data_IF_387267067397
#
_entry.id   IF_387267067397
#
_cell.length_a   1.000
_cell.length_b   1.000
_cell.length_c   1.000
_cell.angle_alpha   90.00
_cell.angle_beta   90.00
_cell.angle_gamma   90.00
#
_symmetry.space_group_name_H-M   'P 1'
#
loop_
_entity.id
_entity.type
_entity.pdbx_description
1 polymer ?
#
# COMPACT_ATOMS: atom_id res chain seq x y z
N UNK A 1 -41.38 -31.59 19.10
CA UNK A 1 -42.06 -30.79 19.05
C UNK A 1 -42.49 -30.93 20.97
N UNK A 2 -42.89 -29.75 21.17
CA UNK A 2 -43.44 -29.09 22.51
C UNK A 2 -44.25 -29.64 23.19
N UNK A 3 -44.95 -30.24 24.02
CA UNK A 3 -46.33 -30.57 24.65
C UNK A 3 -46.30 -31.13 25.90
N UNK A 4 -46.81 -30.55 26.43
CA UNK A 4 -47.14 -30.74 28.29
C UNK A 4 -48.26 -29.79 28.52
N UNK A 5 -49.25 -30.22 29.62
CA UNK A 5 -49.68 -29.31 31.08
C UNK A 5 -49.96 -30.78 31.56
N UNK A 6 -49.27 -31.36 32.41
CA UNK A 6 -49.53 -33.14 33.13
C UNK A 6 -50.64 -34.34 32.55
N UNK A 7 -50.19 -33.93 31.14
CA UNK A 7 -51.23 -34.78 30.59
C UNK A 7 -50.52 -35.78 29.27
N UNK A 8 -49.34 -36.74 29.62
CA UNK A 8 -48.98 -37.48 28.62
C UNK A 8 -49.21 -36.78 26.98
N UNK A 9 -47.52 -36.23 26.87
CA UNK A 9 -46.90 -35.16 25.74
C UNK A 9 -45.64 -35.18 25.80
N UNK A 10 -45.05 -34.99 24.69
CA UNK A 10 -43.66 -34.81 24.22
C UNK A 10 -43.08 -33.49 23.90
N UNK A 11 -41.77 -33.36 24.75
CA UNK A 11 -40.67 -32.33 24.80
C UNK A 11 -39.77 -32.79 23.97
N UNK A 12 -38.57 -32.08 23.87
CA UNK A 12 -38.76 -30.52 23.58
C UNK A 12 -38.53 -29.77 21.91
N UNK A 13 -37.64 -29.35 21.27
CA UNK A 13 -35.95 -29.02 21.92
C UNK A 13 -36.36 -27.68 22.30
N UNK A 14 -36.43 -26.56 21.21
CA UNK A 14 -36.88 -25.01 21.84
C UNK A 14 -37.86 -24.80 22.11
N UNK A 15 -38.51 -24.57 23.33
CA UNK A 15 -39.71 -24.34 23.67
C UNK A 15 -40.16 -23.22 24.57
N UNK A 16 -41.33 -22.56 23.36
CA UNK A 16 -41.93 -21.20 23.72
C UNK A 16 -43.37 -21.58 24.28
N UNK A 17 -43.61 -21.36 25.46
CA UNK A 17 -44.79 -21.42 25.88
C UNK A 17 -45.20 -21.42 27.80
N UNK A 18 -45.89 -20.65 28.07
CA UNK A 18 -45.99 -20.68 29.51
C UNK A 18 -45.79 -21.80 30.58
N UNK A 19 -45.00 -21.23 31.58
CA UNK A 19 -44.45 -22.61 32.72
C UNK A 19 -45.61 -23.04 34.23
N UNK A 20 -46.56 -22.00 33.54
CA UNK A 20 -47.35 -22.68 34.80
C UNK A 20 -48.46 -23.80 34.37
N UNK A 21 -48.42 -23.75 33.30
CA UNK A 21 -49.33 -24.87 32.74
C UNK A 21 -48.49 -26.61 32.64
N UNK A 22 -47.33 -26.15 33.11
CA UNK A 22 -46.58 -27.70 32.69
C UNK A 22 -46.39 -28.60 34.11
N UNK A 23 -46.72 -30.13 34.31
CA UNK A 23 -46.52 -30.65 35.45
C UNK A 23 -45.13 -30.91 35.40
N UNK A 24 -44.34 -31.00 37.06
CA UNK A 24 -43.43 -31.24 37.23
C UNK A 24 -42.07 -31.57 36.89
N UNK A 25 -42.09 -32.74 36.42
CA UNK A 25 -41.98 -33.78 35.38
C UNK A 25 -41.46 -33.43 33.93
N UNK A 26 -41.95 -32.87 33.44
CA UNK A 26 -41.41 -32.04 32.50
C UNK A 26 -41.09 -30.68 32.01
N UNK A 27 -40.96 -30.17 33.73
CA UNK A 27 -40.97 -28.95 33.72
C UNK A 27 -38.61 -28.91 34.22
N UNK A 28 -38.21 -29.79 34.78
CA UNK A 28 -37.15 -30.54 34.91
C UNK A 28 -36.99 -31.07 33.34
N UNK A 29 -37.05 -32.03 32.76
CA UNK A 29 -36.67 -32.27 31.17
C UNK A 29 -36.23 -30.84 30.40
N UNK A 30 -36.85 -29.92 30.52
CA UNK A 30 -36.73 -28.58 29.73
C UNK A 30 -35.21 -28.01 30.49
N UNK A 31 -35.28 -27.66 31.91
CA UNK A 31 -34.31 -27.19 32.41
C UNK A 31 -32.71 -28.07 32.08
N UNK A 32 -32.98 -29.35 32.22
CA UNK A 32 -31.82 -30.17 31.78
C UNK A 32 -31.33 -29.99 30.41
N UNK A 33 -32.03 -30.14 29.33
CA UNK A 33 -31.91 -29.44 28.11
C UNK A 33 -31.63 -28.69 27.79
N UNK A 34 -31.97 -27.46 28.30
CA UNK A 34 -31.48 -25.90 28.49
C UNK A 34 -29.74 -25.73 28.45
N UNK A 35 -29.61 -26.52 29.31
CA UNK A 35 -27.94 -26.52 29.70
C UNK A 35 -27.39 -27.56 28.66
N UNK A 36 -27.25 -28.49 28.47
CA UNK A 36 -27.01 -29.26 27.51
C UNK A 36 -26.83 -28.49 26.05
N UNK A 37 -28.21 -28.10 26.12
CA UNK A 37 -27.76 -27.38 24.46
C UNK A 37 -27.26 -25.81 24.16
N UNK A 38 -26.39 -25.56 25.25
CA UNK A 38 -25.82 -24.25 25.06
C UNK A 38 -24.08 -24.99 24.78
N UNK A 39 -24.26 -25.85 25.48
CA UNK A 39 -22.35 -26.57 26.35
C UNK A 39 -21.92 -27.18 24.91
N UNK A 40 -22.83 -27.49 23.73
CA UNK A 40 -22.68 -28.55 22.43
C UNK A 40 -22.67 -27.71 21.29
N UNK A 41 -22.96 -26.55 20.98
CA UNK A 41 -22.56 -25.39 19.98
C UNK A 41 -21.35 -25.03 19.85
N UNK A 42 -20.68 -26.36 19.22
CA UNK A 42 -19.11 -26.03 18.68
C UNK A 42 -18.48 -24.46 19.09
N UNK A 43 -18.19 -24.42 20.11
CA UNK A 43 -16.70 -23.35 19.97
C UNK A 43 -15.52 -24.30 19.44
N UNK A 44 -15.69 -24.88 18.01
CA UNK A 44 -14.91 -24.96 17.23
C UNK A 44 -15.04 -23.25 16.96
N UNK A 45 -13.11 -22.90 17.51
CA UNK A 45 -12.99 -22.06 17.11
C UNK A 45 -12.76 -21.55 15.60
N UNK A 46 -13.46 -20.36 15.13
CA UNK A 46 -13.06 -20.30 13.44
C UNK A 46 -11.97 -20.30 12.95
N UNK A 47 -11.48 -20.86 12.48
CA UNK A 47 -10.29 -21.25 12.25
C UNK A 47 -9.40 -19.94 11.90
N UNK A 48 -9.04 -19.56 13.17
CA UNK A 48 -8.42 -18.12 13.67
C UNK A 48 -8.09 -17.61 12.60
N UNK A 49 -8.72 -16.56 11.87
CA UNK A 49 -8.85 -15.42 10.97
C UNK A 49 -7.55 -14.42 11.44
N UNK A 50 -6.62 -15.04 11.56
CA UNK A 50 -4.87 -14.86 11.55
C UNK A 50 -5.11 -15.21 10.40
N UNK A 51 -5.75 -14.54 9.32
CA UNK A 51 -5.25 -13.81 8.10
C UNK A 51 -4.39 -13.21 8.60
N UNK A 52 -2.84 -13.83 8.05
CA UNK A 52 -1.75 -13.36 8.33
C UNK A 52 -1.58 -11.75 8.51
N UNK A 53 -1.78 -11.30 9.82
CA UNK A 53 -1.43 -9.45 9.83
C UNK A 53 -0.21 -9.44 9.39
N UNK A 54 0.49 -9.82 8.33
CA UNK A 54 1.49 -9.34 7.37
C UNK A 54 1.72 -7.92 7.87
N UNK A 55 2.63 -7.62 9.07
CA UNK A 55 3.02 -6.35 9.19
C UNK A 55 3.33 -5.58 8.26
N UNK A 56 2.56 -4.79 7.74
CA UNK A 56 2.57 -4.08 6.12
C UNK A 56 3.98 -3.19 6.44
N UNK A 57 5.42 -3.53 5.67
CA UNK A 57 6.40 -3.02 6.21
C UNK A 57 6.04 -1.35 5.88
N UNK A 58 6.23 -0.86 7.15
CA UNK A 58 6.50 0.61 6.32
C UNK A 58 7.00 0.84 5.34
N UNK A 59 6.66 2.03 4.32
CA UNK A 59 6.78 2.16 3.10
C UNK A 59 8.01 2.99 2.65
N UNK A 60 8.95 1.99 2.90
CA UNK A 60 10.47 2.40 3.49
C UNK A 60 10.89 2.87 1.65
N UNK A 61 10.53 2.37 0.73
CA UNK A 61 11.50 2.75 -0.72
C UNK A 61 11.05 3.85 -0.92
N UNK A 62 9.53 3.84 -0.95
CA UNK A 62 8.34 5.14 -0.76
C UNK A 62 8.89 6.26 -0.51
N UNK A 63 9.46 6.34 0.81
CA UNK A 63 9.99 7.08 2.01
C UNK A 63 11.57 8.03 1.28
N UNK A 64 12.59 6.92 0.96
CA UNK A 64 13.84 6.84 0.55
C UNK A 64 13.89 7.37 -0.47
N UNK A 65 13.07 7.26 -1.37
CA UNK A 65 12.81 8.17 -3.22
C UNK A 65 12.78 9.10 -3.10
N UNK A 66 11.62 9.79 -1.89
CA UNK A 66 11.15 10.99 -1.92
C UNK A 66 12.38 11.50 -0.78
N UNK A 67 13.07 10.95 0.28
CA UNK A 67 14.33 11.38 0.50
C UNK A 67 15.07 11.95 -0.48
N UNK A 68 15.77 10.97 -0.87
CA UNK A 68 16.85 11.28 -1.80
C UNK A 68 16.80 12.30 -3.07
N UNK A 69 15.42 12.23 -3.59
CA UNK A 69 15.32 13.21 -4.53
C UNK A 69 15.51 14.64 -3.88
N UNK A 70 14.82 14.81 -2.91
CA UNK A 70 14.82 16.23 -2.25
C UNK A 70 15.93 16.44 -1.82
N UNK A 71 16.58 15.57 -0.98
CA UNK A 71 18.48 15.79 -0.57
C UNK A 71 18.99 16.32 -2.04
N UNK A 72 18.67 15.39 -2.93
CA UNK A 72 19.64 15.62 -4.45
C UNK A 72 19.26 17.29 -4.47
N UNK A 73 18.23 17.49 -4.94
CA UNK A 73 17.25 18.85 -4.78
C UNK A 73 17.88 20.32 -3.82
N UNK A 74 18.05 19.79 -2.91
CA UNK A 74 18.46 20.71 -1.65
C UNK A 74 20.17 21.06 -1.50
N UNK A 75 20.51 19.65 -2.32
CA UNK A 75 22.25 20.04 -2.19
C UNK A 75 22.01 21.10 -4.01
N UNK A 76 21.65 20.59 -4.92
CA UNK A 76 21.66 22.07 -5.85
C UNK A 76 21.99 22.76 -5.67
N UNK A 77 20.51 23.38 -4.86
CA UNK A 77 20.42 24.89 -4.44
C UNK A 77 21.45 25.26 -3.55
N UNK A 78 21.68 24.95 -3.04
CA UNK A 78 23.13 25.00 -2.02
C UNK A 78 24.31 25.50 -2.35
N UNK A 79 24.45 24.68 -3.73
CA UNK A 79 25.40 24.90 -4.75
C UNK A 79 25.43 26.19 -5.65
N UNK A 80 24.33 26.80 -6.03
CA UNK A 80 24.01 27.71 -6.29
C UNK A 80 22.88 27.67 -7.78
N UNK A 81 22.41 26.82 -7.76
CA UNK A 81 21.34 26.07 -9.20
C UNK A 81 20.24 27.11 -8.40
N UNK A 82 19.30 27.59 -9.52
CA UNK A 82 17.58 28.50 -9.49
C UNK A 82 16.93 27.30 -8.99
N UNK A 83 16.29 27.94 -7.49
CA UNK A 83 14.96 27.81 -7.06
C UNK A 83 13.81 26.91 -7.67
N UNK A 84 13.77 28.17 -8.57
CA UNK A 84 12.37 28.25 -9.66
C UNK A 84 12.77 27.90 -11.48
N UNK A 85 13.84 28.73 -11.91
CA UNK A 85 14.68 27.97 -13.08
C UNK A 85 15.79 28.12 -13.29
N UNK A 86 16.08 27.22 -13.29
CA UNK A 86 17.46 26.56 -13.32
C UNK A 86 17.89 26.47 -14.69
N UNK A 87 18.71 27.24 -14.92
CA UNK A 87 19.84 27.40 -16.67
C UNK A 87 20.05 25.98 -17.36
N UNK A 88 20.23 25.91 -17.92
CA UNK A 88 20.79 24.36 -19.22
C UNK A 88 21.90 23.98 -18.66
N UNK A 89 22.70 25.16 -18.65
CA UNK A 89 23.93 24.88 -17.85
C UNK A 89 24.57 24.28 -16.39
N UNK A 90 23.63 24.62 -15.48
CA UNK A 90 23.16 24.19 -14.60
C UNK A 90 23.24 22.73 -14.17
N UNK A 91 22.04 22.53 -15.28
CA UNK A 91 20.94 21.09 -15.30
C UNK A 91 22.41 20.23 -15.96
N UNK A 92 22.74 20.60 -17.24
CA UNK A 92 24.00 19.64 -17.44
C UNK A 92 25.16 19.56 -16.80
N UNK A 93 25.87 20.66 -15.52
CA UNK A 93 26.61 20.14 -15.13
C UNK A 93 26.50 19.00 -13.96
N UNK A 94 24.97 18.90 -13.19
CA UNK A 94 24.36 18.10 -12.71
C UNK A 94 24.08 16.81 -13.13
N UNK A 95 24.35 16.37 -14.20
CA UNK A 95 24.19 15.09 -14.64
C UNK A 95 22.82 14.94 -15.67
N UNK A 96 22.06 16.32 -15.95
CA UNK A 96 20.80 16.09 -16.95
C UNK A 96 20.90 15.18 -18.23
N UNK A 97 19.68 14.85 -18.45
CA UNK A 97 19.96 13.99 -20.24
C UNK A 97 19.70 14.95 -21.13
N UNK A 98 20.57 14.51 -22.34
CA UNK A 98 21.62 15.38 -22.96
C UNK A 98 22.03 14.33 -24.41
N UNK A 99 21.26 13.96 -25.37
CA UNK A 99 21.77 13.28 -25.90
C UNK A 99 23.28 13.13 -26.69
N UNK A 100 23.64 14.38 -27.53
CA UNK A 100 25.15 14.73 -27.49
C UNK A 100 26.26 14.12 -26.38
N UNK A 101 25.87 13.97 -25.38
CA UNK A 101 26.28 14.19 -24.17
C UNK A 101 26.18 12.48 -23.63
N UNK A 102 25.07 11.97 -23.48
CA UNK A 102 24.09 10.95 -23.11
C UNK A 102 24.45 9.21 -23.83
N UNK A 103 24.52 9.83 -25.03
CA UNK A 103 24.75 8.89 -26.18
C UNK A 103 26.43 8.35 -26.64
N UNK A 104 27.17 9.73 -26.24
CA UNK A 104 28.74 9.65 -25.96
C UNK A 104 29.48 9.30 -25.33
N UNK A 105 29.82 10.14 -24.20
CA UNK A 105 31.04 10.21 -23.51
C UNK A 105 30.72 9.92 -22.00
N UNK A 106 29.31 9.97 -22.08
CA UNK A 106 28.51 10.37 -20.43
C UNK A 106 27.06 9.82 -20.43
N UNK A 107 27.15 8.22 -20.95
CA UNK A 107 25.91 7.55 -20.41
C UNK A 107 25.45 7.53 -19.20
N UNK A 108 26.00 7.40 -18.12
CA UNK A 108 25.65 7.82 -16.78
C UNK A 108 24.43 9.11 -16.79
N UNK A 109 24.29 10.08 -17.19
CA UNK A 109 23.40 10.96 -17.35
C UNK A 109 21.72 10.40 -17.30
N UNK A 110 21.62 9.14 -18.44
CA UNK A 110 20.32 8.39 -18.39
C UNK A 110 19.61 7.84 -16.96
N UNK A 111 20.92 7.59 -15.84
CA UNK A 111 20.27 7.63 -14.71
C UNK A 111 20.02 8.80 -13.57
N UNK A 112 21.65 9.84 -13.71
CA UNK A 112 21.45 10.81 -12.64
C UNK A 112 20.20 11.78 -13.18
N UNK A 113 19.79 11.65 -14.46
CA UNK A 113 18.60 12.92 -14.63
C UNK A 113 17.58 12.42 -14.34
N UNK A 114 16.97 11.54 -13.38
CA UNK A 114 15.86 10.92 -12.91
C UNK A 114 15.96 11.23 -11.86
N UNK A 115 17.06 11.74 -10.77
CA UNK A 115 16.87 12.37 -9.99
C UNK A 115 16.53 13.82 -9.88
N UNK A 116 17.74 13.98 -10.90
CA UNK A 116 17.05 16.11 -11.25
C UNK A 116 15.70 16.75 -10.87
N UNK A 117 15.71 17.49 -10.72
CA UNK A 117 14.14 18.79 -10.85
C UNK A 117 14.50 20.24 -11.27
N UNK A 118 13.68 19.88 -12.36
CA UNK A 118 14.02 21.86 -12.90
C UNK A 118 12.82 22.56 -12.40
N UNK A 119 13.83 22.62 -11.24
CA UNK A 119 12.81 23.72 -10.11
C UNK A 119 12.00 23.14 -9.25
N UNK A 120 11.59 23.92 -8.09
CA UNK A 120 10.54 23.48 -6.81
C UNK A 120 9.29 23.08 -7.49
N UNK A 121 8.54 23.54 -8.06
CA UNK A 121 7.04 23.29 -8.62
C UNK A 121 7.31 22.02 -9.38
N UNK A 122 8.22 21.34 -9.96
CA UNK A 122 8.43 20.46 -11.05
C UNK A 122 8.89 18.82 -9.59
N UNK A 123 9.57 19.40 -8.45
CA UNK A 123 10.20 18.09 -7.70
C UNK A 123 8.58 18.37 -6.49
N UNK A 124 7.62 18.98 -6.31
CA UNK A 124 6.74 19.16 -5.64
C UNK A 124 5.77 18.25 -6.19
N UNK A 125 5.48 18.86 -7.65
CA UNK A 125 4.47 17.45 -8.09
C UNK A 125 4.92 15.88 -8.41
N UNK A 126 6.40 15.94 -8.68
CA UNK A 126 6.85 14.74 -8.45
C UNK A 126 6.48 13.91 -7.01
N UNK A 127 7.17 14.42 -6.23
CA UNK A 127 6.83 13.72 -4.74
C UNK A 127 5.66 13.60 -4.34
N UNK A 128 4.41 14.40 -4.78
CA UNK A 128 3.09 14.49 -4.65
C UNK A 128 2.68 13.27 -5.62
N UNK A 129 2.97 13.00 -5.97
CA UNK A 129 2.79 11.34 -7.95
C UNK A 129 3.43 10.36 -6.76
N UNK A 130 4.84 10.77 -6.74
CA UNK A 130 5.69 9.70 -5.85
C UNK A 130 5.07 9.38 -4.16
N UNK A 131 4.36 9.63 -3.94
CA UNK A 131 3.88 9.53 -2.68
C UNK A 131 2.19 9.07 -2.58
N UNK A 132 1.56 10.09 -3.81
CA UNK A 132 0.12 9.04 -3.59
C UNK A 132 0.02 7.74 -4.10
N UNK A 133 1.01 7.35 -5.55
CA UNK A 133 0.43 6.65 -6.27
C UNK A 133 1.75 5.39 -5.64
N UNK A 134 3.10 6.18 -5.11
CA UNK A 134 3.88 5.24 -4.56
C UNK A 134 3.75 4.49 -3.26
N UNK A 135 2.90 4.87 -2.47
CA UNK A 135 2.88 4.41 -1.17
C UNK A 135 1.15 2.82 -1.33
N UNK A 136 0.32 3.02 -2.21
CA UNK A 136 -0.31 1.74 -2.62
C UNK A 136 0.24 0.80 -3.58
N UNK A 137 0.96 1.74 -4.13
CA UNK A 137 2.02 -0.22 -5.21
C UNK A 137 2.92 -0.77 -4.27
N UNK A 138 3.83 0.27 -3.33
CA UNK A 138 4.57 -0.60 -2.81
C UNK A 138 3.86 -1.94 -1.51
N UNK A 139 3.06 -0.80 -1.13
CA UNK A 139 2.10 -2.04 -0.72
C UNK A 139 2.15 -3.37 -1.44
N UNK A 140 1.28 -2.90 -3.02
CA UNK A 140 0.90 -4.07 -3.45
C UNK A 140 1.56 -5.06 -3.72
N UNK A 141 2.99 -4.12 -4.53
CA UNK A 141 4.18 -5.32 -5.00
C UNK A 141 5.51 -5.56 -4.01
N UNK A 142 5.30 -4.75 -2.63
CA UNK A 142 6.57 -4.77 -1.93
C UNK A 142 7.71 -4.03 -2.49
N UNK A 143 8.42 -3.74 -1.31
CA UNK A 143 9.71 -2.62 -1.68
C UNK A 143 10.55 -2.82 -2.71
N UNK A 144 11.15 -3.97 -3.16
CA UNK A 144 12.38 -4.42 -3.69
C UNK A 144 11.66 -4.48 -5.53
N UNK A 145 9.98 -4.70 -5.48
CA UNK A 145 9.67 -4.92 -6.85
C UNK A 145 9.15 -3.40 -7.19
N UNK A 146 8.80 -2.57 -6.19
CA UNK A 146 8.91 -0.83 -6.73
C UNK A 146 10.03 -0.55 -6.47
N UNK A 147 10.75 -0.59 -6.13
CA UNK A 147 11.97 0.14 -6.22
C UNK A 147 12.76 -0.52 -7.81
N UNK A 148 12.99 -1.77 -8.24
CA UNK A 148 13.20 -1.92 -9.82
C UNK A 148 12.16 -1.15 -10.60
N UNK A 149 10.74 -1.22 -10.36
CA UNK A 149 9.43 -0.88 -11.59
C UNK A 149 9.90 1.12 -11.31
N UNK A 150 10.48 1.42 -10.23
CA UNK A 150 10.48 3.26 -10.01
C UNK A 150 11.81 3.22 -11.00
N UNK A 151 13.34 2.35 -11.19
CA UNK A 151 14.48 2.71 -11.77
C UNK A 151 14.01 2.40 -13.01
N UNK A 152 13.07 0.86 -13.65
CA UNK A 152 12.70 0.65 -15.29
C UNK A 152 12.39 2.05 -15.79
N UNK A 153 11.19 2.49 -14.92
CA UNK A 153 10.28 3.68 -15.75
C UNK A 153 11.39 5.00 -15.80
N UNK A 154 12.11 5.16 -14.73
CA UNK A 154 13.13 6.63 -15.23
C UNK A 154 14.02 6.40 -15.98
N UNK A 155 14.16 4.90 -15.97
CA UNK A 155 15.40 4.83 -17.42
C UNK A 155 14.64 4.98 -18.93
N UNK A 156 13.64 4.29 -18.81
CA UNK A 156 12.64 4.18 -20.01
C UNK A 156 12.10 5.58 -20.39
N UNK A 157 11.77 6.67 -19.62
CA UNK A 157 11.40 7.82 -19.50
C UNK A 157 12.82 8.68 -20.17
N UNK A 158 14.23 8.35 -19.57
CA UNK A 158 15.16 9.12 -20.27
C UNK A 158 15.82 8.52 -21.45
N UNK A 159 15.26 7.40 -21.55
CA UNK A 159 15.78 7.23 -23.14
C UNK A 159 14.73 7.34 -24.34
N UNK A 160 13.12 7.21 -23.71
CA UNK A 160 12.22 7.92 -24.75
C UNK A 160 12.57 9.29 -24.45
N UNK A 161 12.94 9.93 -24.15
CA UNK A 161 13.46 11.51 -24.16
C UNK A 161 14.11 11.76 -25.12
N UNK A 162 15.46 10.97 -25.34
CA UNK A 162 16.46 10.62 -25.93
C UNK A 162 15.83 10.54 -27.97
N UNK A 163 15.13 9.51 -27.44
CA UNK A 163 14.76 8.99 -28.59
C UNK A 163 13.49 9.94 -29.62
N UNK A 164 12.93 10.49 -28.58
CA UNK A 164 11.83 11.87 -29.31
C UNK A 164 12.70 13.39 -29.15
N UNK A 165 13.56 13.37 -28.86
CA UNK A 165 13.80 14.89 -29.10
C UNK A 165 15.51 15.09 -28.28
N UNK A 166 16.91 14.39 -28.55
CA UNK A 166 18.34 14.30 -28.14
C UNK A 166 18.31 15.41 -27.87
N UNK A 167 18.29 16.39 -28.68
CA UNK A 167 18.83 18.15 -28.02
C UNK A 167 18.23 18.50 -27.11
N UNK A 168 17.14 18.21 -26.75
CA UNK A 168 16.46 18.96 -25.73
C UNK A 168 16.78 18.39 -24.05
N UNK A 169 17.40 18.71 -23.33
CA UNK A 169 17.72 18.58 -22.13
C UNK A 169 16.11 18.59 -21.36
N UNK A 170 16.37 17.06 -20.47
CA UNK A 170 15.39 16.45 -19.71
C UNK A 170 16.08 16.18 -18.39
N UNK A 171 14.83 15.77 -17.17
CA UNK A 171 15.72 15.93 -15.78
C UNK A 171 14.35 15.86 -15.42
N UNK A 172 14.02 14.90 -13.68
CA UNK A 172 12.81 14.16 -13.48
C UNK A 172 12.39 12.58 -13.40
N UNK A 173 11.94 12.57 -12.20
CA UNK A 173 11.18 11.29 -12.73
C UNK A 173 10.26 10.78 -13.04
N UNK A 174 9.40 11.65 -13.65
CA UNK A 174 8.45 11.88 -14.50
C UNK A 174 7.98 10.58 -15.83
#
# INVERSE_FOLDING_TARGET
MANCVRCGKTLPAFSTGEASNRCAECRQIEQNVGADGVSSMDARNPPSAQATQRTASPPSATIALIAINVVVFLIMVARGVSLTAPTTLQMLQWGANFGPLTLGTQPWRILTATFLHIGIVHLLVNMWSLWVLGLPTERLLGRWTFFAAYFISGLSGSIASLWWSPVRISAGAS
#
